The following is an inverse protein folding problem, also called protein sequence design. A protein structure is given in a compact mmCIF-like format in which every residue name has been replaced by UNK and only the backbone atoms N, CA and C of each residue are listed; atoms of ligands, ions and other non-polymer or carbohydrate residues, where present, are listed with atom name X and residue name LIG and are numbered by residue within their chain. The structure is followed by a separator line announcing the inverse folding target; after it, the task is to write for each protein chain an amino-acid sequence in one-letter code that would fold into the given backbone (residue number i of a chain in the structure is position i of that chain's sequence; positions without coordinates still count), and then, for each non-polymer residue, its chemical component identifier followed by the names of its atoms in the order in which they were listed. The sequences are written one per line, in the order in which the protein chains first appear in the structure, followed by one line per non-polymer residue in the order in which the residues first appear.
data_IF_626341244733
#
_entry.id   IF_626341244733
#
_cell.length_a   1.000
_cell.length_b   1.000
_cell.length_c   1.000
_cell.angle_alpha   90.00
_cell.angle_beta   90.00
_cell.angle_gamma   90.00
#
_symmetry.space_group_name_H-M   'P 1'
#
loop_
_entity.id
_entity.type
_entity.pdbx_description
1 polymer ?
#
# COMPACT_ATOMS: atom_id res chain seq x y z
N UNK A 1 42.97 59.78 17.18
CA UNK A 1 42.99 59.43 15.08
C UNK A 1 43.70 58.00 15.17
N UNK A 2 43.22 57.11 14.65
CA UNK A 2 43.62 56.05 13.84
C UNK A 2 44.14 54.55 15.04
N UNK A 3 43.82 53.72 14.99
CA UNK A 3 43.44 52.68 13.76
C UNK A 3 42.90 51.22 14.20
N UNK A 4 41.09 50.55 14.37
CA UNK A 4 41.21 49.53 14.84
C UNK A 4 41.09 48.67 13.43
N UNK A 5 41.71 47.61 13.74
CA UNK A 5 41.84 45.95 12.86
C UNK A 5 41.16 45.30 13.04
N UNK A 6 39.54 44.75 13.54
CA UNK A 6 39.24 43.62 13.27
C UNK A 6 39.25 42.76 12.01
N UNK A 7 39.82 41.41 13.03
CA UNK A 7 40.24 40.44 12.03
C UNK A 7 38.44 39.68 11.38
N UNK A 8 38.08 39.80 10.23
CA UNK A 8 37.14 39.65 9.67
C UNK A 8 37.54 38.10 8.85
N UNK A 9 37.47 36.61 9.50
CA UNK A 9 37.36 35.26 8.81
C UNK A 9 36.46 34.63 8.39
N UNK A 10 36.14 34.62 7.53
CA UNK A 10 34.95 33.76 6.47
C UNK A 10 35.09 32.45 7.28
N UNK A 11 33.24 32.24 7.16
CA UNK A 11 33.05 30.77 7.19
C UNK A 11 31.26 30.89 6.45
N UNK A 12 31.63 30.90 5.44
CA UNK A 12 30.99 30.34 4.05
C UNK A 12 29.45 28.88 4.83
N UNK A 13 28.57 28.82 4.02
CA UNK A 13 27.82 27.85 4.17
C UNK A 13 26.61 28.26 5.03
N UNK A 14 25.89 27.64 3.84
CA UNK A 14 24.70 26.81 3.13
C UNK A 14 23.84 27.37 3.27
N UNK A 15 22.45 26.28 2.02
CA UNK A 15 21.28 26.89 1.83
C UNK A 15 20.79 26.38 2.73
N UNK A 16 19.40 27.44 3.54
CA UNK A 16 18.42 26.92 3.81
C UNK A 16 17.78 26.23 3.37
N UNK A 17 18.56 24.79 2.95
CA UNK A 17 17.32 23.54 2.35
C UNK A 17 16.34 23.75 3.43
N UNK A 18 15.49 23.97 3.22
CA UNK A 18 14.25 23.09 3.65
C UNK A 18 13.71 22.32 3.15
N UNK A 19 14.75 21.08 4.11
CA UNK A 19 14.72 19.87 3.66
C UNK A 19 13.00 19.62 3.74
N UNK A 20 12.04 19.28 2.72
CA UNK A 20 10.63 18.42 3.20
C UNK A 20 11.34 17.51 4.27
N UNK A 21 11.06 17.35 5.31
CA UNK A 21 11.21 15.89 6.45
C UNK A 21 10.02 14.69 5.04
N UNK A 22 11.25 14.27 4.82
CA UNK A 22 10.87 12.81 3.96
C UNK A 22 10.16 12.00 5.54
N UNK A 23 9.19 11.87 5.65
CA UNK A 23 8.25 10.71 6.43
C UNK A 23 8.93 9.31 6.82
N UNK A 24 9.94 9.10 7.66
CA UNK A 24 10.40 8.51 8.20
C UNK A 24 11.02 7.96 9.39
N UNK A 25 10.29 8.73 10.41
CA UNK A 25 10.35 8.07 11.64
C UNK A 25 9.68 7.40 12.10
N UNK A 26 9.63 6.91 13.80
CA UNK A 26 8.43 6.29 13.70
C UNK A 26 7.13 5.58 13.29
N UNK A 27 6.73 6.72 13.03
CA UNK A 27 5.41 7.01 12.34
C UNK A 27 5.05 6.50 10.84
N UNK A 28 6.21 6.50 9.91
CA UNK A 28 6.34 6.20 8.56
C UNK A 28 5.30 4.91 8.59
N UNK A 29 5.88 3.52 9.29
CA UNK A 29 4.76 2.39 8.97
C UNK A 29 3.63 2.40 9.33
N UNK A 30 3.07 3.08 10.39
CA UNK A 30 1.37 3.44 10.72
C UNK A 30 0.41 4.36 9.88
N UNK A 31 1.24 5.56 8.63
CA UNK A 31 1.27 6.21 7.70
C UNK A 31 0.84 5.15 6.66
N UNK A 32 1.52 4.20 6.26
CA UNK A 32 1.71 3.20 5.48
C UNK A 32 0.52 2.60 5.36
N UNK A 33 0.25 2.06 6.56
CA UNK A 33 -0.64 0.90 6.82
C UNK A 33 -2.34 1.76 6.67
N UNK A 34 -2.16 3.03 7.12
CA UNK A 34 -3.24 3.29 7.61
C UNK A 34 -4.37 3.87 5.65
N UNK A 35 -2.90 4.10 5.03
CA UNK A 35 -3.15 4.55 3.55
C UNK A 35 -3.24 3.35 2.49
N UNK A 36 -2.63 2.46 2.69
CA UNK A 36 -2.79 0.78 2.15
C UNK A 36 -4.52 0.24 2.86
N UNK A 37 -4.85 0.56 4.49
CA UNK A 37 -6.13 0.11 4.58
C UNK A 37 -6.89 0.40 4.02
N UNK A 38 -7.13 2.34 3.83
CA UNK A 38 -7.96 2.72 2.75
C UNK A 38 -7.73 2.25 1.35
N UNK A 39 -7.02 1.76 0.84
CA UNK A 39 -6.67 1.28 -0.55
C UNK A 39 -7.69 -0.14 -0.26
N UNK A 40 -7.64 -0.82 0.31
CA UNK A 40 -8.35 -1.93 0.42
C UNK A 40 -9.94 -1.53 0.51
N UNK A 41 -10.13 -0.82 1.24
CA UNK A 41 -11.67 -0.11 1.60
C UNK A 41 -12.29 0.37 0.24
N UNK A 42 -11.48 1.18 -0.51
CA UNK A 42 -11.96 2.05 -1.58
C UNK A 42 -12.11 0.90 -2.68
N UNK A 43 -11.20 -0.32 -2.70
CA UNK A 43 -11.63 -1.21 -3.56
C UNK A 43 -12.49 -2.26 -3.58
N UNK A 44 -12.91 -2.82 -2.35
CA UNK A 44 -13.70 -3.81 -1.99
C UNK A 44 -15.09 -3.28 -2.07
N UNK A 45 -15.07 -1.01 -1.86
CA UNK A 45 -16.34 -0.78 -1.98
C UNK A 45 -16.74 -0.79 -3.78
N UNK A 46 -15.48 -0.68 -4.66
CA UNK A 46 -15.87 -0.04 -6.03
C UNK A 46 -15.07 -1.11 -7.23
N UNK A 47 -14.68 -2.20 -6.14
CA UNK A 47 -13.81 -3.05 -7.73
C UNK A 47 -15.34 -3.90 -7.97
N UNK A 48 -15.52 -4.22 -9.46
CA UNK A 48 -16.46 -4.81 -10.25
C UNK A 48 -15.66 -5.86 -10.18
N UNK A 49 -16.55 -7.53 -10.01
CA UNK A 49 -15.63 -8.24 -10.25
C UNK A 49 -16.09 -9.02 -11.42
N UNK A 50 -15.22 -9.65 -12.40
CA UNK A 50 -15.90 -10.28 -13.72
C UNK A 50 -16.95 -11.07 -13.20
N UNK A 51 -17.65 -10.84 -14.59
CA UNK A 51 -19.17 -11.49 -14.71
C UNK A 51 -19.17 -12.86 -14.46
N UNK A 52 -17.58 -13.26 -15.27
CA UNK A 52 -17.45 -14.84 -15.67
C UNK A 52 -16.92 -15.87 -14.06
N UNK A 53 -16.53 -14.72 -13.39
CA UNK A 53 -16.44 -15.23 -11.76
C UNK A 53 -17.03 -15.18 -10.46
N UNK A 54 -18.37 -14.08 -11.07
CA UNK A 54 -18.94 -13.69 -9.61
C UNK A 54 -18.38 -12.78 -8.36
N UNK A 55 -19.11 -12.89 -7.52
CA UNK A 55 -18.52 -11.86 -6.36
C UNK A 55 -18.03 -13.06 -5.42
N UNK A 56 -16.80 -12.51 -5.04
CA UNK A 56 -16.06 -13.31 -4.07
C UNK A 56 -16.27 -12.54 -2.44
N UNK A 57 -16.58 -14.43 -1.89
CA UNK A 57 -16.78 -14.06 -0.24
C UNK A 57 -15.58 -13.32 0.33
N UNK A 58 -14.79 -13.15 0.01
CA UNK A 58 -13.57 -12.55 0.62
C UNK A 58 -12.36 -11.90 -0.35
N UNK A 59 -11.59 -11.38 0.44
CA UNK A 59 -10.66 -10.51 -0.30
C UNK A 59 -9.26 -11.07 0.57
N UNK A 60 -8.58 -11.53 -0.23
CA UNK A 60 -6.81 -12.09 0.48
C UNK A 60 -6.10 -11.20 0.32
N UNK A 61 -5.39 -10.75 1.10
CA UNK A 61 -4.57 -9.24 1.56
C UNK A 61 -3.41 -9.57 1.40
N UNK A 62 -2.49 -9.09 0.39
CA UNK A 62 -0.72 -8.46 0.52
C UNK A 62 -0.70 -7.74 0.45
N UNK A 63 0.20 -6.83 1.31
CA UNK A 63 0.90 -5.99 1.58
C UNK A 63 2.48 -6.14 0.88
N UNK A 64 3.02 -4.45 0.69
CA UNK A 64 4.59 -4.79 0.38
C UNK A 64 5.23 -3.77 1.93
N UNK A 65 6.04 -4.59 1.73
CA UNK A 65 7.10 -4.38 3.08
C UNK A 65 8.50 -3.18 2.21
N UNK A 66 8.59 -2.59 2.88
CA UNK A 66 10.03 -1.39 2.08
C UNK A 66 11.08 -2.40 2.56
N UNK A 67 11.75 -2.84 1.81
CA UNK A 67 12.68 -3.92 1.95
C UNK A 67 14.37 -3.98 1.13
N UNK A 68 14.93 -2.64 1.75
CA UNK A 68 15.63 -1.98 0.55
C UNK A 68 15.74 -0.91 -0.18
N UNK A 69 15.61 -0.26 -1.33
CA UNK A 69 15.16 0.31 -2.42
C UNK A 69 14.35 -0.37 -3.29
N UNK A 70 13.61 -1.37 -2.96
CA UNK A 70 12.88 -2.48 -4.10
C UNK A 70 11.47 -2.52 -3.05
N UNK A 71 10.68 -1.32 -2.81
CA UNK A 71 8.95 -1.78 -2.81
C UNK A 71 8.85 -2.62 -4.03
N UNK A 72 9.53 -3.75 -5.08
CA UNK A 72 8.84 -4.77 -5.34
C UNK A 72 8.26 -5.56 -5.21
N UNK A 73 8.35 -5.92 -3.89
CA UNK A 73 8.02 -7.75 -3.63
C UNK A 73 6.53 -7.63 -3.36
N UNK A 74 5.66 -6.74 -3.00
CA UNK A 74 4.16 -7.15 -3.59
C UNK A 74 3.69 -6.72 -4.63
N UNK A 75 3.99 -6.11 -5.68
CA UNK A 75 3.69 -5.96 -6.54
C UNK A 75 4.05 -6.69 -8.32
N UNK A 76 5.21 -7.21 -7.64
CA UNK A 76 5.82 -8.11 -8.66
C UNK A 76 5.43 -9.34 -8.89
N UNK A 77 4.67 -9.40 -10.34
CA UNK A 77 4.18 -10.51 -10.83
C UNK A 77 4.45 -11.66 -10.38
N UNK A 78 3.85 -12.58 -10.41
CA UNK A 78 4.20 -13.83 -10.18
C UNK A 78 4.66 -14.39 -8.59
N UNK A 79 3.99 -14.02 -7.32
CA UNK A 79 4.48 -14.49 -5.74
C UNK A 79 4.06 -15.50 -5.24
N UNK A 80 4.05 -16.47 -5.98
CA UNK A 80 3.92 -17.58 -5.19
C UNK A 80 4.67 -18.75 -3.88
N UNK A 81 5.33 -17.94 -3.60
CA UNK A 81 6.35 -17.75 -2.07
C UNK A 81 7.18 -16.37 -1.24
N UNK A 82 6.73 -15.53 -2.27
CA UNK A 82 7.24 -14.33 -1.53
C UNK A 82 5.64 -12.93 -0.94
N UNK A 83 4.48 -13.90 -1.23
CA UNK A 83 2.91 -13.18 -0.34
C UNK A 83 3.25 -13.32 1.07
N UNK A 84 3.48 -12.38 2.05
CA UNK A 84 3.48 -12.69 2.99
C UNK A 84 2.23 -11.90 3.38
N UNK A 85 1.47 -12.23 5.15
CA UNK A 85 0.46 -11.67 5.55
C UNK A 85 1.03 -10.86 6.01
N UNK A 86 -0.31 -9.58 5.49
CA UNK A 86 -0.43 -8.19 5.80
C UNK A 86 0.04 -8.10 7.68
N UNK A 87 0.51 -7.31 8.33
CA UNK A 87 0.76 -6.82 9.41
C UNK A 87 -0.61 -6.94 10.46
N UNK A 88 -0.39 -7.46 11.65
CA UNK A 88 -2.17 -7.73 12.31
C UNK A 88 -2.62 -6.58 12.77
N UNK A 89 -2.00 -5.47 13.01
CA UNK A 89 -2.49 -3.80 13.19
C UNK A 89 -3.25 -3.41 11.57
N UNK A 90 -2.96 -3.43 10.58
CA UNK A 90 -3.77 -3.15 9.46
C UNK A 90 -4.88 -4.40 9.09
N UNK A 91 -4.98 -5.52 9.50
CA UNK A 91 -5.97 -6.47 9.50
C UNK A 91 -7.09 -6.43 10.54
N UNK A 92 -6.66 -6.04 11.69
CA UNK A 92 -7.93 -4.78 12.59
C UNK A 92 -8.55 -3.94 12.30
N UNK A 93 -8.00 -2.79 11.24
CA UNK A 93 -8.54 -1.82 10.52
C UNK A 93 -9.67 -2.52 9.69
N UNK A 94 -9.41 -3.49 9.19
CA UNK A 94 -9.97 -3.85 8.08
C UNK A 94 -11.37 -5.55 7.88
N UNK A 95 -11.38 -5.41 9.32
CA UNK A 95 -12.04 -6.52 9.98
C UNK A 95 -13.98 -6.08 9.62
N UNK A 96 -14.37 -4.63 9.46
CA UNK A 96 -15.67 -4.80 9.28
C UNK A 96 -15.83 -4.27 7.62
N UNK A 97 -14.26 -4.55 6.78
CA UNK A 97 -14.66 -4.41 5.06
C UNK A 97 -15.60 -5.49 4.53
N UNK A 98 -16.44 -5.28 3.96
CA UNK A 98 -16.99 -6.32 2.79
C UNK A 98 -16.53 -6.02 1.55
N UNK A 99 -16.61 -7.27 0.70
CA UNK A 99 -16.25 -8.45 0.99
C UNK A 99 -15.10 -8.69 2.59
N UNK A 100 -15.03 -9.77 2.93
CA UNK A 100 -14.14 -10.05 4.47
C UNK A 100 -12.76 -9.93 3.91
N UNK A 101 -11.77 -9.13 4.46
CA UNK A 101 -10.29 -9.18 4.42
C UNK A 101 -9.84 -9.97 5.64
N UNK A 102 -8.76 -10.63 4.66
CA UNK A 102 -8.39 -12.40 4.81
C UNK A 102 -7.06 -11.94 5.04
N UNK A 103 -5.92 -12.10 5.18
CA UNK A 103 -4.57 -12.70 5.13
C UNK A 103 -4.39 -13.30 3.87
N UNK A 104 -3.24 -13.87 3.19
CA UNK A 104 -2.80 -14.41 2.01
C UNK A 104 -2.87 -16.05 2.40
N UNK A 105 -2.39 -15.99 3.54
CA UNK A 105 -2.63 -17.54 4.09
C UNK A 105 -3.96 -18.04 4.21
N UNK A 106 -5.21 -17.36 4.87
CA UNK A 106 -6.16 -17.39 4.71
C UNK A 106 -6.87 -18.41 3.33
N UNK A 107 -6.01 -18.29 2.21
CA UNK A 107 -6.42 -18.80 0.66
C UNK A 107 -5.01 -19.35 0.18
N UNK A 108 -5.89 -20.34 -0.71
CA UNK A 108 -4.73 -20.98 -1.63
C UNK A 108 -4.98 -20.83 -2.84
N UNK A 109 -4.65 -22.05 -4.18
CA UNK A 109 -4.82 -21.77 -5.23
C UNK A 109 -5.84 -22.97 -5.16
N UNK A 110 -6.76 -22.78 -6.37
CA UNK A 110 -7.72 -23.53 -6.37
C UNK A 110 -7.27 -24.50 -7.98
N UNK A 111 -7.55 -25.51 -8.25
CA UNK A 111 -7.68 -26.26 -9.52
C UNK A 111 -7.55 -25.47 -10.34
N UNK A 112 -8.52 -24.77 -10.78
CA UNK A 112 -8.73 -23.88 -11.74
C UNK A 112 -7.96 -22.92 -11.64
N UNK A 113 -6.83 -22.48 -11.28
CA UNK A 113 -6.22 -21.79 -10.71
C UNK A 113 -6.91 -20.07 -10.68
N UNK A 114 -7.41 -19.90 -9.56
CA UNK A 114 -8.05 -18.99 -8.76
C UNK A 114 -8.09 -19.39 -6.97
N UNK A 115 -8.33 -17.94 -6.59
CA UNK A 115 -7.63 -17.83 -4.85
C UNK A 115 -9.10 -18.57 -4.74
N UNK A 116 -8.80 -19.39 -3.51
CA UNK A 116 -9.75 -20.18 -2.64
C UNK A 116 -9.84 -19.70 -1.31
N UNK A 117 -10.47 -19.66 0.03
CA UNK A 117 -10.50 -20.23 0.50
C UNK A 117 -10.33 -21.33 1.25
N UNK A 118 -8.71 -21.39 2.51
CA UNK A 118 -8.90 -22.99 2.53
C UNK A 118 -9.68 -23.11 3.93
N UNK A 119 -10.12 -23.06 4.03
CA UNK A 119 -11.45 -23.49 5.09
C UNK A 119 -12.63 -24.38 4.80
N UNK A 120 -13.14 -23.74 3.15
CA UNK A 120 -14.47 -23.80 2.87
C UNK A 120 -14.12 -24.23 1.40
N UNK A 121 -13.40 -23.39 0.83
CA UNK A 121 -12.66 -23.81 -1.18
C UNK A 121 -13.51 -22.61 -1.57
N UNK A 122 -14.51 -21.78 -0.73
CA UNK A 122 -15.03 -20.91 -1.28
C UNK A 122 -14.14 -19.58 -2.09
N UNK A 123 -14.92 -19.31 -3.16
CA UNK A 123 -14.27 -18.42 -3.93
C UNK A 123 -13.67 -17.09 -3.15
N UNK A 124 -12.24 -16.42 -3.50
CA UNK A 124 -11.57 -15.34 -3.00
C UNK A 124 -10.90 -14.56 -4.58
N UNK A 125 -10.37 -13.24 -4.18
CA UNK A 125 -9.60 -12.33 -4.89
C UNK A 125 -8.62 -12.38 -3.96
N UNK A 126 -7.38 -11.67 -4.83
CA UNK A 126 -6.05 -11.75 -3.99
C UNK A 126 -5.68 -10.04 -4.22
N UNK A 127 -5.76 -9.13 -3.27
CA UNK A 127 -5.31 -7.75 -3.59
C UNK A 127 -4.05 -7.48 -2.83
N UNK A 128 -3.10 -7.60 -3.53
CA UNK A 128 -1.56 -6.96 -3.42
C UNK A 128 -1.39 -5.42 -3.46
N UNK A 129 -1.14 -4.87 -2.08
CA UNK A 129 -0.82 -3.48 -2.33
C UNK A 129 0.51 -3.23 -2.50
N UNK A 130 1.74 -2.01 -2.88
CA UNK A 130 2.67 -1.91 -2.55
C UNK A 130 3.11 -0.80 -1.21
N UNK A 131 4.29 -0.79 -1.17
CA UNK A 131 4.42 0.53 0.14
C UNK A 131 4.17 1.45 -0.84
N UNK A 132 3.64 2.37 0.15
CA UNK A 132 2.96 3.81 -0.33
C UNK A 132 4.14 4.39 -0.64
N UNK A 133 4.29 5.19 -1.91
CA UNK A 133 5.25 6.12 -2.65
C UNK A 133 4.66 7.41 -1.99
N UNK A 134 5.60 8.31 -1.21
CA UNK A 134 5.05 9.43 -0.82
C UNK A 134 5.91 10.77 -1.94
N UNK A 135 4.87 11.25 -2.24
CA UNK A 135 4.97 12.33 -3.47
C UNK A 135 4.81 13.80 -2.33
N UNK A 136 4.43 14.04 -1.03
CA UNK A 136 4.12 15.03 -0.51
C UNK A 136 3.64 14.33 1.09
N UNK A 137 3.98 15.15 2.14
CA UNK A 137 3.24 14.97 3.36
C UNK A 137 1.82 13.90 3.29
N UNK A 138 1.04 14.76 2.12
CA UNK A 138 -0.56 14.75 2.08
C UNK A 138 -1.07 13.96 1.40
N UNK A 139 0.28 13.05 0.53
CA UNK A 139 0.07 12.53 -1.05
C UNK A 139 0.89 11.47 -0.89
N UNK A 140 0.45 10.33 -1.51
CA UNK A 140 0.86 9.02 -1.49
C UNK A 140 0.16 8.30 -2.66
N UNK A 141 1.05 7.67 -3.55
CA UNK A 141 0.77 6.34 -4.54
C UNK A 141 1.13 5.55 -4.37
N UNK A 142 0.05 4.57 -4.64
CA UNK A 142 0.66 3.13 -4.46
C UNK A 142 0.26 2.11 -5.23
N UNK A 143 0.62 1.21 -6.22
CA UNK A 143 0.46 0.10 -7.09
C UNK A 143 -0.61 -0.99 -6.30
N UNK A 144 -1.73 -0.97 -6.52
CA UNK A 144 -2.42 -2.10 -6.43
C UNK A 144 -2.87 -3.18 -7.67
N UNK A 145 -2.54 -4.59 -7.42
CA UNK A 145 -2.73 -5.36 -8.00
C UNK A 145 -4.07 -6.24 -7.67
N UNK A 146 -4.95 -6.30 -8.36
CA UNK A 146 -6.34 -7.59 -7.80
C UNK A 146 -6.46 -8.77 -8.93
N UNK A 147 -5.97 -10.10 -8.23
CA UNK A 147 -5.93 -10.93 -9.03
C UNK A 147 -7.20 -11.88 -8.87
N UNK A 148 -8.03 -12.15 -9.76
CA UNK A 148 -8.95 -12.89 -9.67
C UNK A 148 -8.92 -14.43 -10.02
N UNK A 149 -8.02 -14.71 -11.19
CA UNK A 149 -7.25 -16.17 -11.40
C UNK A 149 -5.76 -15.69 -12.33
N UNK A 150 -5.37 -16.53 -12.80
CA UNK A 150 -4.37 -16.53 -13.88
C UNK A 150 -4.06 -15.74 -14.80
N UNK A 151 -5.69 -16.01 -15.28
CA UNK A 151 -5.53 -14.83 -16.46
C UNK A 151 -5.96 -13.36 -16.80
N UNK A 152 -6.74 -13.51 -15.47
CA UNK A 152 -7.51 -12.24 -15.09
C UNK A 152 -7.27 -12.06 -14.04
N UNK A 153 -6.22 -10.82 -13.97
CA UNK A 153 -5.75 -10.15 -13.07
C UNK A 153 -5.15 -8.27 -13.60
N UNK A 154 -5.55 -7.45 -13.07
CA UNK A 154 -5.52 -5.98 -12.87
C UNK A 154 -4.57 -5.10 -11.83
N UNK A 155 -3.87 -3.94 -13.01
CA UNK A 155 -2.77 -3.38 -12.44
C UNK A 155 -3.13 -2.01 -11.89
N UNK A 156 -3.83 -1.12 -11.02
CA UNK A 156 -4.34 -0.27 -10.70
C UNK A 156 -3.07 0.76 -10.21
N UNK A 157 -2.83 1.90 -10.80
CA UNK A 157 -2.32 3.03 -9.80
C UNK A 157 -2.93 3.47 -9.04
N UNK A 158 -3.30 3.81 -7.93
CA UNK A 158 -4.18 4.66 -6.77
C UNK A 158 -3.66 5.83 -6.55
N UNK A 159 -3.74 7.09 -6.10
CA UNK A 159 -3.05 8.09 -5.54
C UNK A 159 -4.20 7.95 -4.01
N UNK A 160 -3.22 8.10 -3.18
CA UNK A 160 -4.43 8.70 -1.87
C UNK A 160 -3.77 10.01 -1.24
N UNK A 161 -5.28 10.80 -0.71
CA UNK A 161 -4.53 11.99 -0.21
C UNK A 161 -5.11 12.04 1.53
N UNK A 162 -4.19 12.90 1.81
CA UNK A 162 -4.80 13.34 3.49
C UNK A 162 -5.46 14.65 3.33
N UNK A 163 -6.99 14.34 4.30
CA UNK A 163 -7.83 15.85 4.48
C UNK A 163 -7.79 15.79 5.87
N UNK A 164 -8.88 16.14 6.14
CA UNK A 164 -9.43 16.24 7.77
C UNK A 164 -9.62 15.33 8.63
N UNK A 165 -10.53 14.32 7.91
CA UNK A 165 -10.95 13.28 8.17
C UNK A 165 -10.24 11.89 7.63
N UNK A 166 -8.88 11.87 7.25
CA UNK A 166 -7.87 10.94 7.49
C UNK A 166 -7.38 10.80 5.54
N UNK A 167 -6.86 9.83 5.29
CA UNK A 167 -6.68 9.69 4.27
C UNK A 167 -7.73 8.57 3.15
N UNK A 168 -8.07 9.49 1.85
CA UNK A 168 -8.86 8.76 0.90
C UNK A 168 -8.65 8.09 -0.78
N UNK A 169 -8.84 7.49 -0.69
CA UNK A 169 -8.27 7.34 -2.37
C UNK A 169 -9.20 8.43 -3.28
N UNK A 170 -8.68 9.11 -4.39
CA UNK A 170 -8.97 10.12 -5.28
C UNK A 170 -9.01 8.87 -6.71
N UNK A 171 -8.53 8.20 -6.91
CA UNK A 171 -8.35 8.03 -7.70
C UNK A 171 -7.31 6.12 -7.96
N UNK A 172 -7.87 5.38 -8.91
CA UNK A 172 -7.08 4.50 -9.17
C UNK A 172 -7.61 3.67 -10.12
N UNK A 173 -6.80 3.92 -11.33
CA UNK A 173 -6.57 3.56 -12.58
C UNK A 173 -5.75 2.51 -13.19
#
# INVERSE_FOLDING_TARGET
MKRLMTLSLFVSLGACATTPEVFGGRGAVREAQAVQSTAVRYLAEHFEPSEFLGKPEAICLVVGQEVGFRDRIATALAARSADMDPPAFMMSQLRQVRPRVLPISACQWGDDLSEVLVDSGARAIAIGISHPLWVTPNLARLVVTVRENNKNWYRYRCSAERDEDGWAIRECL
#
